data_IF_152010910832
#
_entry.id   IF_152010910832
#
_cell.length_a   1.000
_cell.length_b   1.000
_cell.length_c   1.000
_cell.angle_alpha   90.00
_cell.angle_beta   90.00
_cell.angle_gamma   90.00
#
_symmetry.space_group_name_H-M   'P 1'
#
loop_
_entity.id
_entity.type
_entity.pdbx_description
1 polymer ?
#
# COMPACT_ATOMS: atom_id res chain seq x y z
N UNK A 1 -10.46 -19.62 -25.50
CA UNK A 1 -10.20 -18.71 -25.33
C UNK A 1 -10.31 -18.79 -23.58
N UNK A 2 -9.06 -19.01 -22.95
CA UNK A 2 -9.31 -19.07 -21.58
C UNK A 2 -9.58 -17.82 -20.77
N UNK A 3 -10.51 -17.69 -20.31
CA UNK A 3 -11.01 -16.71 -19.07
C UNK A 3 -9.84 -16.54 -18.03
N UNK A 4 -8.85 -16.06 -18.19
CA UNK A 4 -7.94 -15.82 -17.08
C UNK A 4 -8.59 -15.15 -15.54
N UNK A 5 -9.30 -16.20 -15.16
CA UNK A 5 -10.08 -15.75 -13.84
C UNK A 5 -9.14 -15.11 -12.79
N UNK A 6 -9.19 -13.90 -12.87
CA UNK A 6 -9.05 -12.44 -12.14
C UNK A 6 -8.33 -12.83 -10.54
N UNK A 7 -7.15 -13.54 -10.96
CA UNK A 7 -6.42 -14.11 -9.39
C UNK A 7 -6.92 -13.40 -8.44
N UNK A 8 -7.26 -13.14 -7.63
CA UNK A 8 -7.65 -12.43 -6.55
C UNK A 8 -6.35 -12.30 -5.68
N UNK A 9 -5.70 -11.02 -5.63
CA UNK A 9 -4.51 -10.52 -5.46
C UNK A 9 -4.59 -10.80 -3.72
N UNK A 10 -3.92 -11.31 -3.16
CA UNK A 10 -3.93 -12.19 -1.79
C UNK A 10 -3.07 -10.70 -1.36
N UNK A 11 -3.55 -10.71 0.28
CA UNK A 11 -3.14 -9.48 1.15
C UNK A 11 -1.19 -9.25 0.53
N UNK A 12 -0.90 -10.45 0.55
CA UNK A 12 0.61 -10.47 0.49
C UNK A 12 1.46 -10.06 -0.89
N UNK A 13 0.22 -10.50 -1.95
CA UNK A 13 0.51 -9.99 -3.19
C UNK A 13 0.68 -8.53 -3.58
N UNK A 14 -0.16 -7.67 -2.80
CA UNK A 14 -0.89 -6.22 -2.66
C UNK A 14 0.51 -5.44 -1.76
N UNK A 15 0.75 -5.89 -0.68
CA UNK A 15 1.92 -5.79 0.15
C UNK A 15 3.01 -5.73 -0.58
N UNK A 16 3.43 -6.85 -1.35
CA UNK A 16 4.54 -6.66 -2.51
C UNK A 16 4.66 -5.86 -3.62
N UNK A 17 3.90 -5.52 -3.85
CA UNK A 17 3.44 -4.67 -5.02
C UNK A 17 3.71 -3.07 -4.57
N UNK A 18 2.87 -2.42 -3.52
CA UNK A 18 2.81 -1.17 -2.51
C UNK A 18 4.43 -1.27 -2.39
N UNK A 19 5.41 -2.15 -1.57
CA UNK A 19 6.36 -1.96 -1.12
C UNK A 19 7.46 -1.41 -1.86
N UNK A 20 7.02 -2.88 -3.56
CA UNK A 20 7.91 -2.18 -4.35
C UNK A 20 8.07 -0.59 -4.56
N UNK A 21 6.55 -0.35 -5.41
CA UNK A 21 6.24 0.78 -5.22
C UNK A 21 7.11 1.92 -4.37
N UNK A 22 6.87 2.16 -3.17
CA UNK A 22 7.62 2.70 -2.46
C UNK A 22 9.14 3.16 -2.45
N UNK A 23 9.80 1.46 -2.62
CA UNK A 23 11.25 1.50 -2.64
C UNK A 23 11.48 1.66 -4.17
N UNK A 24 10.93 2.04 -5.05
CA UNK A 24 11.25 2.61 -6.36
C UNK A 24 10.97 4.01 -6.80
N UNK A 25 10.57 4.17 -5.32
CA UNK A 25 9.67 5.73 -5.54
C UNK A 25 8.49 6.22 -6.25
N UNK A 26 7.71 4.68 -7.51
CA UNK A 26 6.53 5.51 -7.89
C UNK A 26 5.67 5.95 -6.64
N UNK A 27 5.84 5.44 -5.34
CA UNK A 27 4.92 6.81 -4.01
C UNK A 27 6.06 7.36 -3.54
N UNK A 28 6.45 8.24 -3.61
CA UNK A 28 7.38 9.15 -3.02
C UNK A 28 7.03 9.46 -1.60
N UNK A 29 8.17 9.75 -0.88
CA UNK A 29 8.40 9.96 0.41
C UNK A 29 7.42 11.13 0.87
N UNK A 30 6.45 10.60 1.85
CA UNK A 30 5.21 11.65 2.54
C UNK A 30 3.89 11.88 1.79
N UNK A 31 3.74 10.97 0.58
CA UNK A 31 2.40 10.94 -0.26
C UNK A 31 1.93 10.32 0.55
N UNK A 32 0.20 10.55 0.27
CA UNK A 32 -0.86 10.18 0.74
C UNK A 32 -1.71 9.32 -0.01
N UNK A 33 -1.71 8.00 0.32
CA UNK A 33 -2.35 6.82 0.03
C UNK A 33 -3.92 6.23 0.19
N UNK A 34 -4.42 6.16 -0.34
CA UNK A 34 -6.42 5.70 0.09
C UNK A 34 -6.39 4.22 -0.29
N UNK A 35 -7.07 3.87 1.08
CA UNK A 35 -7.28 2.66 0.95
C UNK A 35 -8.61 2.26 -0.07
N UNK A 36 -9.18 3.26 -0.26
CA UNK A 36 -10.43 3.27 -1.50
C UNK A 36 -10.17 2.93 -2.88
N UNK A 37 -8.88 4.04 -2.81
CA UNK A 37 -8.30 4.17 -4.26
C UNK A 37 -7.75 2.94 -4.44
N UNK A 38 -6.59 2.58 -3.66
CA UNK A 38 -5.79 1.31 -3.89
C UNK A 38 -6.80 0.00 -3.81
N UNK A 39 -7.76 -0.13 -3.41
CA UNK A 39 -8.62 -1.33 -3.82
C UNK A 39 -8.90 -0.96 -4.98
N UNK A 40 -10.01 0.10 -5.48
CA UNK A 40 -10.80 -0.26 -6.63
C UNK A 40 -9.05 -0.06 -8.05
N UNK A 41 -8.18 0.24 -7.42
CA UNK A 41 -7.24 -0.06 -8.16
C UNK A 41 -6.79 -1.74 -8.83
N UNK A 42 -6.71 -2.67 -7.57
CA UNK A 42 -6.29 -3.88 -7.87
C UNK A 42 -7.85 -4.61 -7.72
N UNK A 43 -8.84 -4.22 -7.95
CA UNK A 43 -10.18 -4.35 -8.27
C UNK A 43 -10.63 -5.54 -7.34
N UNK A 44 -10.38 -5.07 -5.93
CA UNK A 44 -10.59 -6.01 -4.50
C UNK A 44 -11.22 -4.99 -3.41
N UNK A 45 -11.63 -5.47 -2.31
CA UNK A 45 -12.39 -5.12 -1.29
C UNK A 45 -11.20 -4.02 -0.45
N UNK A 46 -11.80 -3.73 0.61
CA UNK A 46 -10.74 -3.00 1.07
C UNK A 46 -9.97 -3.67 2.06
N UNK A 47 -10.84 -5.04 2.65
CA UNK A 47 -10.23 -5.65 3.86
C UNK A 47 -8.28 -6.15 3.27
N UNK A 48 -8.44 -6.95 2.39
CA UNK A 48 -6.99 -7.39 1.87
C UNK A 48 -6.06 -6.23 1.39
N UNK A 49 -6.85 -4.86 1.27
CA UNK A 49 -5.67 -3.48 1.19
C UNK A 49 -5.20 -3.23 2.73
N UNK A 50 -6.59 -3.09 3.30
CA UNK A 50 -6.33 -2.85 4.63
C UNK A 50 -5.13 -3.25 5.34
N UNK A 51 -5.20 -4.87 5.10
CA UNK A 51 -4.41 -5.90 5.51
C UNK A 51 -2.76 -5.61 5.39
N UNK A 52 -2.59 -5.38 4.13
CA UNK A 52 -1.30 -4.86 3.33
C UNK A 52 -0.99 -3.54 3.70
N UNK A 53 -1.65 -2.68 3.92
CA UNK A 53 -0.99 -1.58 4.59
C UNK A 53 -0.51 -1.62 6.01
N UNK A 54 -1.28 -2.48 6.61
CA UNK A 54 -0.82 -2.81 8.37
C UNK A 54 0.18 -3.58 8.24
N UNK A 55 0.65 -4.76 7.34
CA UNK A 55 1.76 -4.85 7.41
C UNK A 55 3.11 -3.66 6.50
N UNK A 56 2.73 -3.18 5.71
CA UNK A 56 4.24 -2.05 5.64
C UNK A 56 4.13 -1.04 6.99
N UNK A 57 2.91 -0.58 7.38
CA UNK A 57 2.86 0.12 8.79
C UNK A 57 4.22 -0.55 9.96
N UNK A 58 3.76 -2.11 10.03
CA UNK A 58 4.78 -2.98 10.24
C UNK A 58 6.33 -2.91 9.88
N UNK A 59 6.59 -3.06 9.24
CA UNK A 59 8.05 -2.64 8.58
C UNK A 59 8.31 -0.80 8.31
N UNK A 60 7.43 0.23 8.63
CA UNK A 60 7.84 1.05 8.78
C UNK A 60 8.37 1.61 7.41
N UNK A 61 7.18 1.48 6.67
CA UNK A 61 7.14 1.90 5.16
C UNK A 61 5.73 2.89 4.97
N UNK A 62 5.18 2.80 6.07
CA UNK A 62 4.16 3.75 5.74
C UNK A 62 3.51 4.58 7.31
N UNK A 63 3.30 5.30 7.64
CA UNK A 63 2.58 5.82 8.62
C UNK A 63 0.38 5.67 8.27
N UNK A 64 -0.47 4.90 9.30
CA UNK A 64 -1.65 4.65 9.02
C UNK A 64 -2.60 6.08 10.02
N UNK A 65 -2.57 7.09 9.50
CA UNK A 65 -3.32 8.04 9.82
C UNK A 65 -5.00 8.02 10.20
N UNK A 66 -5.26 8.11 11.24
CA UNK A 66 -6.62 8.24 11.34
C UNK A 66 -7.49 9.53 10.49
N UNK A 67 -8.80 9.06 9.80
CA UNK A 67 -9.34 9.71 8.87
C UNK A 67 -8.69 10.59 8.04
N UNK A 68 -7.56 10.54 7.56
CA UNK A 68 -6.69 11.23 6.66
C UNK A 68 -6.25 10.01 5.90
N UNK A 69 -5.60 8.73 5.93
CA UNK A 69 -5.30 8.01 4.89
C UNK A 69 -4.04 6.68 5.48
N UNK A 70 -3.52 6.65 4.55
CA UNK A 70 -2.04 6.10 4.99
C UNK A 70 -1.07 6.37 4.09
N UNK A 71 0.07 7.53 4.98
CA UNK A 71 1.33 8.20 4.77
C UNK A 71 2.11 7.49 4.65
N UNK A 72 3.35 7.32 2.86
CA UNK A 72 4.66 7.04 2.85
C UNK A 72 5.71 7.78 3.74
N UNK A 73 6.00 7.00 4.50
CA UNK A 73 7.16 7.79 5.97
C UNK A 73 7.69 8.71 5.11
N UNK A 74 7.95 9.80 5.69
CA UNK A 74 9.05 10.76 5.06
C UNK A 74 10.18 10.69 5.28
N UNK A 75 11.58 11.26 4.14
CA UNK A 75 12.65 10.80 4.53
C UNK A 75 12.87 12.12 5.76
N UNK A 76 13.28 12.14 6.85
CA UNK A 76 13.58 12.94 8.31
C UNK A 76 15.39 12.53 8.40
N UNK A 77 15.93 13.27 7.93
CA UNK A 77 17.70 13.40 8.00
C UNK A 77 17.70 13.86 9.50
N UNK A 78 17.49 13.92 9.99
CA UNK A 78 17.24 14.78 11.50
C UNK A 78 17.59 13.90 12.69
N UNK A 79 16.95 12.37 12.36
CA UNK A 79 15.99 11.52 13.05
C UNK A 79 17.42 10.65 12.96
N UNK A 80 18.52 10.66 12.59
CA UNK A 80 19.42 10.12 12.22
C UNK A 80 21.23 9.99 12.57
#
# INVERSE_FOLDING_TARGET
MIERKKEKLSSDQIYTVLRERIIDLSYEPGTVLNEVDAAEEFGLSRTPVRVAFKRLEEDRLVNIIPRFGVQVVPIDFIQM
#
